data_IF_852926629685
#
_entry.id   IF_852926629685
#
_cell.length_a   1.000
_cell.length_b   1.000
_cell.length_c   1.000
_cell.angle_alpha   90.00
_cell.angle_beta   90.00
_cell.angle_gamma   90.00
#
_symmetry.space_group_name_H-M   'P 1'
#
loop_
_entity.id
_entity.type
_entity.pdbx_description
1 polymer ?
#
# COMPACT_ATOMS: atom_id res chain seq x y z
N UNK A 1 -21.97 -4.45 -1.15
CA UNK A 1 -22.34 -5.12 -2.62
C UNK A 1 -21.35 -5.25 -3.85
N UNK A 2 -20.61 -6.48 -3.34
CA UNK A 2 -18.64 -6.24 -3.98
C UNK A 2 -19.09 -7.04 -4.63
N UNK A 3 -19.49 -7.57 -5.77
CA UNK A 3 -19.67 -8.90 -7.16
C UNK A 3 -18.63 -7.77 -8.59
N UNK A 4 -17.16 -8.18 -7.78
CA UNK A 4 -16.34 -8.77 -8.78
C UNK A 4 -15.85 -10.01 -8.52
N UNK A 5 -15.72 -10.98 -9.32
CA UNK A 5 -15.37 -12.28 -9.03
C UNK A 5 -13.84 -12.66 -8.85
N UNK A 6 -13.45 -12.46 -7.44
CA UNK A 6 -11.79 -12.74 -7.31
C UNK A 6 -11.68 -14.06 -8.16
N UNK A 7 -10.48 -14.23 -8.76
CA UNK A 7 -9.75 -15.64 -9.22
C UNK A 7 -9.35 -15.60 -8.22
N UNK A 8 -9.77 -17.01 -7.53
CA UNK A 8 -9.01 -17.74 -6.28
C UNK A 8 -8.58 -18.65 -6.98
N UNK A 9 -7.41 -19.47 -5.89
CA UNK A 9 -6.35 -20.10 -6.78
C UNK A 9 -6.93 -21.74 -6.99
N UNK A 10 -8.16 -21.85 -7.17
CA UNK A 10 -8.33 -22.72 -7.92
C UNK A 10 -9.18 -22.91 -9.60
N UNK A 11 -8.81 -21.53 -10.35
CA UNK A 11 -9.29 -21.18 -11.41
C UNK A 11 -8.23 -21.30 -12.79
N UNK A 12 -7.03 -21.20 -12.31
CA UNK A 12 -5.86 -21.51 -13.24
C UNK A 12 -6.05 -22.93 -14.04
N UNK A 13 -6.92 -23.47 -14.22
CA UNK A 13 -7.14 -24.71 -15.54
C UNK A 13 -7.78 -23.99 -16.97
N UNK A 14 -6.59 -24.64 -17.61
CA UNK A 14 -7.05 -24.96 -18.98
C UNK A 14 -8.33 -23.06 -19.79
N UNK A 15 -7.20 -22.45 -20.37
CA UNK A 15 -8.23 -21.73 -21.20
C UNK A 15 -6.72 -21.62 -22.43
N UNK A 16 -7.52 -22.14 -23.50
CA UNK A 16 -6.97 -22.18 -25.12
C UNK A 16 -6.83 -20.55 -25.40
N UNK A 17 -5.53 -20.41 -25.86
CA UNK A 17 -4.80 -19.53 -26.49
C UNK A 17 -5.04 -19.09 -28.24
N UNK A 18 -6.22 -19.33 -28.22
CA UNK A 18 -6.63 -18.65 -30.10
C UNK A 18 -8.13 -18.20 -29.84
N UNK A 19 -8.04 -17.31 -29.77
CA UNK A 19 -9.25 -16.64 -30.70
C UNK A 19 -9.11 -14.96 -30.09
N UNK A 20 -8.71 -13.94 -30.51
CA UNK A 20 -8.79 -12.76 -30.67
C UNK A 20 -7.71 -12.59 -32.01
N UNK A 21 -7.73 -12.80 -32.83
CA UNK A 21 -7.67 -12.39 -34.37
C UNK A 21 -9.18 -12.19 -35.45
N UNK A 22 -9.08 -11.03 -35.92
CA UNK A 22 -10.33 -10.70 -36.69
C UNK A 22 -11.30 -10.19 -36.20
N UNK A 23 -11.62 -8.93 -36.15
CA UNK A 23 -12.56 -8.18 -37.19
C UNK A 23 -12.22 -6.99 -37.08
N UNK A 24 -11.59 -6.48 -38.24
CA UNK A 24 -12.41 -5.03 -38.89
C UNK A 24 -12.49 -3.70 -38.51
N UNK A 25 -11.48 -2.89 -38.13
CA UNK A 25 -11.29 -1.98 -39.42
C UNK A 25 -12.59 -0.66 -39.16
N UNK A 26 -11.51 0.72 -39.41
CA UNK A 26 -11.58 2.08 -40.40
C UNK A 26 -12.64 3.01 -39.65
N UNK A 27 -12.50 4.32 -39.73
CA UNK A 27 -13.00 5.13 -39.86
C UNK A 27 -13.22 5.81 -38.43
N UNK A 28 -12.29 7.17 -38.39
CA UNK A 28 -12.28 8.67 -38.08
C UNK A 28 -11.24 9.62 -37.23
N UNK A 29 -10.47 9.86 -38.16
CA UNK A 29 -9.68 11.28 -37.86
C UNK A 29 -10.69 12.15 -37.77
N UNK A 30 -10.80 12.59 -36.34
CA UNK A 30 -10.80 14.15 -36.50
C UNK A 30 -11.61 14.58 -35.11
N UNK A 31 -10.96 15.94 -34.76
CA UNK A 31 -11.18 16.46 -33.70
C UNK A 31 -10.29 16.52 -32.32
N UNK A 32 -9.13 16.92 -32.05
CA UNK A 32 -8.72 17.37 -31.42
C UNK A 32 -9.50 19.19 -30.98
N UNK A 33 -10.93 18.66 -30.12
CA UNK A 33 -11.26 20.19 -29.21
C UNK A 33 -12.42 19.62 -28.27
N UNK A 34 -12.18 19.04 -27.15
CA UNK A 34 -13.32 19.27 -26.22
C UNK A 34 -12.72 18.21 -25.27
N UNK A 35 -11.99 18.29 -24.26
CA UNK A 35 -11.92 17.87 -22.83
C UNK A 35 -13.02 17.52 -22.16
N UNK A 36 -14.44 17.09 -22.45
CA UNK A 36 -15.26 16.64 -21.44
C UNK A 36 -15.72 17.03 -20.40
N UNK A 37 -17.14 17.69 -19.82
CA UNK A 37 -17.60 18.23 -18.75
C UNK A 37 -17.50 17.05 -17.75
N UNK A 38 -17.35 17.25 -16.73
CA UNK A 38 -17.39 15.82 -15.77
C UNK A 38 -18.65 15.73 -15.61
N UNK A 39 -19.08 14.32 -15.72
CA UNK A 39 -20.22 13.58 -15.41
C UNK A 39 -20.74 13.38 -14.11
N UNK A 40 -22.03 14.59 -13.44
CA UNK A 40 -22.25 14.57 -12.22
C UNK A 40 -23.24 13.05 -12.01
N UNK A 41 -22.50 13.23 -11.20
CA UNK A 41 -22.94 11.93 -10.22
C UNK A 41 -24.84 11.58 -10.43
N UNK A 42 -25.22 10.46 -10.53
CA UNK A 42 -26.47 10.31 -10.65
C UNK A 42 -27.12 10.46 -9.12
N UNK A 43 -28.00 11.08 -9.39
CA UNK A 43 -28.48 11.50 -7.87
C UNK A 43 -30.00 11.09 -8.35
N UNK A 44 -30.39 9.46 -7.75
CA UNK A 44 -31.70 9.14 -7.75
C UNK A 44 -32.75 9.72 -7.56
N UNK A 45 -33.86 11.09 -7.86
CA UNK A 45 -34.53 12.06 -7.37
C UNK A 45 -35.12 12.37 -8.63
N UNK A 46 -36.26 11.83 -9.21
CA UNK A 46 -37.30 12.51 -9.98
C UNK A 46 -37.69 13.44 -9.65
N UNK A 47 -37.32 14.28 -9.65
CA UNK A 47 -37.44 16.08 -9.74
C UNK A 47 -36.61 16.61 -10.90
N UNK A 48 -37.08 16.90 -12.37
CA UNK A 48 -36.20 17.52 -13.34
C UNK A 48 -36.51 18.72 -12.90
N UNK A 49 -35.79 20.00 -12.65
CA UNK A 49 -36.13 21.36 -12.44
C UNK A 49 -36.47 22.20 -13.67
N UNK A 50 -35.64 21.45 -14.43
CA UNK A 50 -36.03 22.14 -15.83
C UNK A 50 -37.02 21.95 -16.94
N UNK A 51 -37.63 21.18 -16.29
CA UNK A 51 -39.48 21.05 -17.19
C UNK A 51 -40.12 22.23 -16.76
N UNK A 52 -39.89 23.45 -15.78
CA UNK A 52 -40.59 24.07 -15.37
C UNK A 52 -40.28 25.60 -15.53
N UNK A 53 -38.99 26.02 -16.35
CA UNK A 53 -38.67 27.31 -16.93
C UNK A 53 -39.12 27.79 -17.73
N UNK A 54 -39.74 28.79 -17.67
CA UNK A 54 -40.48 29.92 -18.60
C UNK A 54 -40.04 30.48 -19.90
N UNK A 55 -39.93 29.65 -21.01
CA UNK A 55 -40.15 30.16 -22.64
C UNK A 55 -38.96 31.53 -22.57
N UNK A 56 -39.59 32.39 -22.54
CA UNK A 56 -38.75 33.78 -22.13
C UNK A 56 -38.02 33.82 -21.35
N UNK A 57 -37.50 32.68 -19.68
CA UNK A 57 -36.38 33.15 -19.07
C UNK A 57 -35.42 32.71 -20.08
N UNK A 58 -35.61 30.94 -20.52
CA UNK A 58 -34.82 30.79 -21.44
C UNK A 58 -34.08 31.41 -22.37
N UNK A 59 -35.10 32.23 -23.47
CA UNK A 59 -34.30 32.88 -24.31
C UNK A 59 -33.40 34.48 -23.40
N UNK A 60 -33.92 34.76 -22.58
CA UNK A 60 -33.07 35.61 -21.78
C UNK A 60 -32.12 35.53 -21.41
N UNK A 61 -32.01 34.24 -20.11
CA UNK A 61 -30.74 33.59 -20.25
C UNK A 61 -29.82 33.52 -21.10
N UNK A 62 -30.04 32.98 -22.04
CA UNK A 62 -28.99 32.78 -23.29
C UNK A 62 -28.18 34.13 -23.34
N UNK A 63 -29.02 35.22 -24.05
CA UNK A 63 -28.15 36.30 -23.92
C UNK A 63 -27.73 37.22 -23.06
N UNK A 64 -27.67 37.07 -21.57
CA UNK A 64 -27.25 37.12 -20.37
C UNK A 64 -25.68 36.59 -20.48
N UNK A 65 -26.16 35.09 -20.20
CA UNK A 65 -24.49 34.41 -20.77
C UNK A 65 -23.58 34.70 -21.47
N UNK A 66 -24.35 35.29 -22.77
CA UNK A 66 -23.47 35.66 -24.01
C UNK A 66 -22.77 37.35 -23.54
N UNK A 67 -23.69 38.22 -22.79
CA UNK A 67 -23.30 39.22 -22.36
C UNK A 67 -21.97 38.95 -21.12
N UNK A 68 -22.21 38.16 -20.24
CA UNK A 68 -21.26 37.76 -18.98
C UNK A 68 -19.88 37.55 -19.46
N UNK A 69 -19.90 36.46 -21.17
CA UNK A 69 -18.46 36.05 -21.52
C UNK A 69 -18.05 36.91 -22.21
N UNK A 70 -18.54 38.03 -22.54
CA UNK A 70 -17.75 39.17 -23.04
C UNK A 70 -17.49 40.51 -22.11
N UNK A 71 -17.25 40.32 -20.99
CA UNK A 71 -17.40 41.12 -20.01
C UNK A 71 -15.46 40.53 -19.57
N UNK A 72 -14.69 41.36 -18.79
CA UNK A 72 -13.09 41.20 -18.06
C UNK A 72 -13.66 40.58 -17.35
N UNK A 73 -12.72 39.60 -16.46
CA UNK A 73 -12.50 39.00 -15.05
C UNK A 73 -13.32 39.43 -13.79
N UNK A 74 -12.61 41.12 -13.91
CA UNK A 74 -12.97 42.15 -13.03
C UNK A 74 -15.07 42.42 -12.65
N UNK A 75 -15.31 42.33 -14.05
CA UNK A 75 -16.49 42.59 -14.47
C UNK A 75 -17.55 41.68 -14.29
N UNK A 76 -16.78 39.93 -14.54
CA UNK A 76 -17.49 39.03 -13.82
C UNK A 76 -17.63 38.78 -12.75
N UNK A 77 -16.51 39.07 -11.91
CA UNK A 77 -16.95 38.73 -10.04
C UNK A 77 -17.73 40.22 -9.84
N UNK A 78 -17.70 41.62 -10.02
CA UNK A 78 -18.05 42.39 -9.85
C UNK A 78 -19.88 41.79 -9.60
N UNK A 79 -20.32 41.55 -11.16
CA UNK A 79 -21.66 41.22 -11.56
C UNK A 79 -21.94 39.76 -10.70
N UNK A 80 -20.81 38.73 -10.36
CA UNK A 80 -21.54 37.88 -9.47
C UNK A 80 -21.54 38.43 -7.84
N UNK A 81 -20.95 38.87 -7.28
CA UNK A 81 -21.09 39.81 -5.93
C UNK A 81 -22.46 39.77 -5.69
N UNK A 82 -22.47 40.96 -7.04
CA UNK A 82 -23.98 41.37 -6.76
C UNK A 82 -25.20 40.38 -6.93
N UNK A 83 -25.22 39.82 -7.71
CA UNK A 83 -26.14 38.82 -7.87
C UNK A 83 -26.35 37.90 -6.34
N UNK A 84 -24.95 37.38 -5.67
CA UNK A 84 -25.16 36.16 -5.09
C UNK A 84 -25.43 37.57 -3.79
N UNK A 85 -25.52 38.62 -3.70
CA UNK A 85 -25.90 40.14 -2.52
C UNK A 85 -27.37 39.80 -2.50
N UNK A 86 -28.21 39.60 -4.03
CA UNK A 86 -29.35 39.29 -3.71
C UNK A 86 -30.43 38.26 -3.82
N UNK A 87 -29.29 37.17 -3.74
CA UNK A 87 -30.29 35.64 -3.00
C UNK A 87 -30.42 35.31 -1.60
N UNK A 88 -31.50 34.91 -1.77
CA UNK A 88 -31.88 33.96 -0.49
C UNK A 88 -30.91 33.01 0.49
N UNK A 89 -30.63 32.92 1.79
CA UNK A 89 -29.73 32.57 2.36
C UNK A 89 -29.61 30.75 1.94
N UNK A 90 -30.94 30.32 1.59
CA UNK A 90 -31.42 28.85 1.07
C UNK A 90 -30.84 28.90 -0.86
N UNK A 91 -30.98 29.95 -1.68
CA UNK A 91 -30.32 30.04 -2.24
C UNK A 91 -28.62 29.69 -2.79
N UNK A 92 -28.18 30.72 -1.53
CA UNK A 92 -26.57 30.68 -1.39
C UNK A 92 -26.56 29.43 -1.09
N UNK A 93 -27.54 28.67 -0.12
CA UNK A 93 -26.47 27.32 0.35
C UNK A 93 -26.65 26.27 -0.99
N UNK A 94 -27.64 26.41 -1.53
CA UNK A 94 -27.79 25.46 -3.26
C UNK A 94 -26.12 26.32 -4.03
N UNK A 95 -26.34 27.27 -4.34
CA UNK A 95 -25.20 27.24 -4.67
C UNK A 95 -23.81 27.31 -4.56
N UNK A 96 -23.22 27.37 -3.13
CA UNK A 96 -22.58 27.09 -2.10
C UNK A 96 -22.32 24.98 -2.64
N UNK A 97 -23.01 24.79 -2.44
CA UNK A 97 -23.21 23.21 -2.60
C UNK A 97 -22.77 22.89 -4.46
N UNK A 98 -22.73 24.30 -5.15
CA UNK A 98 -22.47 23.18 -6.86
C UNK A 98 -21.53 24.19 -6.93
N UNK A 99 -20.66 25.48 -6.04
CA UNK A 99 -19.32 25.99 -6.21
C UNK A 99 -18.08 25.25 -5.42
N UNK A 100 -18.60 24.66 -4.67
CA UNK A 100 -17.61 23.50 -3.44
C UNK A 100 -17.12 22.73 -4.32
N UNK A 101 -17.79 22.02 -5.19
CA UNK A 101 -16.89 20.76 -5.31
C UNK A 101 -16.16 21.23 -7.06
N UNK A 102 -16.53 22.66 -7.61
CA UNK A 102 -15.88 22.65 -9.12
C UNK A 102 -14.45 23.59 -8.53
N UNK A 103 -14.73 23.85 -6.87
CA UNK A 103 -13.02 24.59 -6.39
C UNK A 103 -12.09 23.44 -5.81
N UNK A 104 -12.40 22.39 -6.08
CA UNK A 104 -12.08 21.47 -5.41
C UNK A 104 -10.65 21.00 -6.73
N UNK A 105 -10.14 20.10 -6.58
CA UNK A 105 -8.69 19.94 -7.32
C UNK A 105 -8.37 18.30 -6.87
N UNK A 106 -8.38 17.12 -8.12
CA UNK A 106 -8.13 16.17 -7.57
C UNK A 106 -6.21 16.23 -7.67
N UNK A 107 -5.85 16.53 -7.06
CA UNK A 107 -3.81 16.50 -6.90
C UNK A 107 -3.41 15.48 -7.11
N UNK A 108 -3.72 14.15 -7.27
CA UNK A 108 -3.12 12.98 -7.36
C UNK A 108 -3.28 12.51 -9.18
N UNK A 109 -5.12 13.11 -9.53
CA UNK A 109 -5.26 12.91 -11.06
C UNK A 109 -4.09 14.27 -11.93
N UNK A 110 -3.85 15.18 -11.44
CA UNK A 110 -3.42 16.30 -12.29
C UNK A 110 -1.61 16.50 -11.98
N UNK A 111 -1.30 15.59 -10.78
CA UNK A 111 0.25 15.71 -10.84
C UNK A 111 0.94 14.43 -11.25
N UNK A 112 1.95 14.91 -11.86
CA UNK A 112 3.20 13.89 -12.84
C UNK A 112 2.78 12.45 -11.33
N UNK A 113 3.17 11.62 -12.19
CA UNK A 113 3.12 10.33 -11.30
C UNK A 113 4.02 10.48 -9.64
N UNK A 114 5.33 10.74 -9.94
CA UNK A 114 6.09 10.37 -8.91
C UNK A 114 6.25 11.60 -8.13
N UNK A 115 5.33 13.01 -8.66
CA UNK A 115 4.80 13.78 -7.51
C UNK A 115 4.19 13.31 -6.67
N UNK A 116 3.12 12.37 -7.37
CA UNK A 116 1.60 11.93 -6.65
C UNK A 116 2.13 10.66 -5.29
N UNK A 117 3.11 9.87 -6.14
CA UNK A 117 4.10 9.06 -5.63
C UNK A 117 4.78 9.23 -4.08
N UNK A 118 5.40 10.17 -4.67
CA UNK A 118 6.07 11.51 -3.46
C UNK A 118 5.04 11.27 -2.08
N UNK A 119 4.46 12.21 -2.52
CA UNK A 119 2.99 13.00 -1.42
C UNK A 119 2.19 11.58 -1.01
N UNK A 120 2.01 10.57 -1.58
CA UNK A 120 1.32 8.99 -0.71
C UNK A 120 2.38 8.43 -0.16
N UNK A 121 3.53 8.44 -0.35
CA UNK A 121 4.48 7.59 -0.06
C UNK A 121 4.73 8.10 1.70
N UNK A 122 4.61 9.14 1.86
CA UNK A 122 4.41 9.98 3.86
C UNK A 122 3.22 9.16 4.20
N UNK A 123 2.35 8.44 3.81
CA UNK A 123 1.35 8.10 4.39
C UNK A 123 1.35 7.18 5.33
N UNK A 124 0.40 6.88 6.51
CA UNK A 124 0.35 4.92 7.18
C UNK A 124 -0.41 4.51 6.25
N UNK A 125 -0.64 3.24 7.19
CA UNK A 125 -1.15 2.10 6.25
C UNK A 125 -2.94 2.15 6.01
N UNK A 126 -3.18 2.93 7.10
CA UNK A 126 -4.64 3.14 7.73
C UNK A 126 -4.79 4.09 6.42
N UNK A 127 -4.57 5.32 5.89
CA UNK A 127 -4.97 6.35 5.22
C UNK A 127 -4.67 6.16 3.77
N UNK A 128 -3.64 5.05 3.56
CA UNK A 128 -2.59 4.19 2.11
C UNK A 128 -4.15 3.59 1.72
N UNK A 129 -4.69 2.77 2.70
CA UNK A 129 -5.85 1.84 2.13
C UNK A 129 -7.34 2.73 1.97
N UNK A 130 -7.45 3.65 2.86
CA UNK A 130 -8.64 4.57 2.25
C UNK A 130 -7.96 5.41 0.71
N UNK A 131 -6.79 5.75 0.64
CA UNK A 131 -6.76 6.26 -0.52
C UNK A 131 -6.95 5.33 -1.97
N UNK A 132 -7.25 3.85 -1.49
CA UNK A 132 -7.46 2.94 -2.31
C UNK A 132 -8.31 2.71 -3.09
N UNK A 133 -9.53 3.24 -2.10
CA UNK A 133 -11.12 3.45 -2.07
C UNK A 133 -11.42 4.51 -2.54
N UNK A 134 -10.66 5.80 -2.97
CA UNK A 134 -11.46 6.98 -3.76
C UNK A 134 -11.35 6.47 -4.71
N UNK A 135 -10.73 5.78 -5.54
CA UNK A 135 -10.88 5.64 -7.23
C UNK A 135 -9.84 4.73 -7.89
N UNK A 136 -10.61 4.40 -9.34
CA UNK A 136 -9.28 3.18 -9.73
C UNK A 136 -8.03 3.85 -10.12
N UNK A 137 -7.62 5.29 -10.55
CA UNK A 137 -6.67 5.91 -11.02
C UNK A 137 -5.88 5.83 -9.79
N UNK A 138 -6.53 6.74 -8.94
CA UNK A 138 -5.64 6.44 -7.29
C UNK A 138 -4.86 4.85 -6.84
N UNK A 139 -5.86 4.06 -6.98
CA UNK A 139 -5.30 2.57 -6.70
C UNK A 139 -4.38 1.90 -7.74
N UNK A 140 -4.41 2.50 -9.00
CA UNK A 140 -3.50 2.61 -9.89
C UNK A 140 -2.34 3.40 -10.19
N UNK A 141 -1.96 4.78 -9.37
CA UNK A 141 -0.96 5.42 -8.61
C UNK A 141 -0.26 5.11 -7.73
N UNK A 142 -1.18 4.56 -6.53
CA UNK A 142 -0.67 3.56 -5.20
C UNK A 142 0.14 2.09 -5.67
N UNK A 143 -0.53 1.34 -6.87
CA UNK A 143 -0.45 0.01 -7.34
C UNK A 143 1.66 0.62 -7.89
N UNK A 144 1.96 1.49 -8.84
CA UNK A 144 2.53 1.77 -10.03
C UNK A 144 3.66 2.41 -9.12
N UNK A 145 3.42 2.93 -7.80
CA UNK A 145 4.40 3.53 -7.32
C UNK A 145 5.00 2.38 -5.77
N UNK A 146 4.12 1.55 -5.91
CA UNK A 146 4.29 -0.01 -5.02
C UNK A 146 4.60 0.92 -3.99
N UNK A 147 3.21 1.32 -3.32
CA UNK A 147 3.39 2.24 -2.06
C UNK A 147 3.58 1.30 -0.41
N UNK A 148 2.68 0.24 -0.75
CA UNK A 148 2.32 -0.92 0.54
C UNK A 148 4.23 -1.69 0.14
N UNK A 149 4.84 -1.66 -0.70
CA UNK A 149 6.28 -2.31 -0.39
C UNK A 149 7.12 -1.06 0.01
N UNK A 150 6.91 -0.11 -0.39
CA UNK A 150 8.13 1.19 0.10
C UNK A 150 7.21 1.18 1.93
N UNK A 151 6.07 0.95 2.03
CA UNK A 151 5.86 1.22 3.84
C UNK A 151 6.17 0.07 4.55
N UNK A 152 5.87 -1.17 4.27
CA UNK A 152 6.62 -2.27 4.91
C UNK A 152 8.43 -1.81 4.60
N UNK A 153 8.69 -1.74 3.60
CA UNK A 153 10.62 -1.22 3.69
C UNK A 153 10.75 -0.67 4.70
N UNK A 154 10.18 0.99 4.62
CA UNK A 154 10.19 2.04 5.72
C UNK A 154 9.98 1.43 7.15
N UNK A 155 9.16 0.64 7.61
CA UNK A 155 8.72 -0.67 9.18
C UNK A 155 10.22 -1.03 9.37
N UNK A 156 10.41 -2.09 8.24
CA UNK A 156 11.74 -3.04 8.10
C UNK A 156 13.47 -2.03 8.76
N UNK A 157 12.86 -1.01 7.80
CA UNK A 157 14.59 -0.17 8.80
C UNK A 157 14.44 0.54 9.64
N UNK A 158 13.21 0.99 10.39
CA UNK A 158 13.36 1.84 11.46
C UNK A 158 12.77 1.02 12.91
N UNK A 159 12.33 -0.13 12.53
CA UNK A 159 11.79 -0.93 13.74
C UNK A 159 12.12 -2.77 13.97
N UNK A 160 13.16 -2.69 15.03
CA UNK A 160 13.78 -3.97 14.95
C UNK A 160 13.02 -5.03 14.71
N UNK A 161 12.03 -5.14 15.46
CA UNK A 161 11.28 -6.22 15.37
C UNK A 161 10.68 -6.69 13.96
N UNK A 162 10.44 -5.37 13.26
CA UNK A 162 9.78 -5.95 11.90
C UNK A 162 10.81 -6.34 10.72
N UNK A 163 12.44 -6.21 11.22
CA UNK A 163 13.77 -6.57 10.79
C UNK A 163 14.11 -8.21 11.07
N UNK A 164 13.52 -8.24 12.32
CA UNK A 164 13.91 -9.77 12.57
C UNK A 164 12.74 -10.70 12.85
N UNK A 165 11.49 -9.92 12.08
CA UNK A 165 9.94 -10.75 12.00
C UNK A 165 10.75 -11.34 10.36
N UNK A 166 11.31 -10.34 9.69
CA UNK A 166 11.17 -10.01 8.20
C UNK A 166 11.96 -11.60 7.41
N UNK A 167 13.16 -11.78 8.70
CA UNK A 167 14.23 -12.86 8.37
C UNK A 167 13.65 -13.85 8.95
N UNK A 168 13.09 -14.40 10.46
CA UNK A 168 12.76 -15.72 10.56
C UNK A 168 11.37 -16.33 9.99
N UNK A 169 10.61 -15.05 9.62
CA UNK A 169 9.75 -15.54 8.64
C UNK A 169 9.66 -15.45 6.82
N UNK A 170 11.43 -15.24 6.54
CA UNK A 170 11.85 -15.07 5.40
C UNK A 170 11.08 -14.91 4.05
N UNK A 171 10.51 -13.41 4.30
CA UNK A 171 9.39 -12.55 3.38
C UNK A 171 10.68 -11.15 3.12
N UNK A 172 11.88 -11.10 3.80
CA UNK A 172 12.64 -10.07 3.32
C UNK A 172 12.83 -10.20 2.50
N UNK A 173 13.32 -11.55 1.84
CA UNK A 173 13.46 -11.67 0.09
C UNK A 173 12.31 -10.96 -0.66
N UNK A 174 11.32 -10.45 -0.58
CA UNK A 174 10.20 -9.50 -1.44
C UNK A 174 10.64 -7.98 -1.47
N UNK A 175 11.14 -7.88 -0.06
CA UNK A 175 10.97 -5.98 0.50
C UNK A 175 12.38 -5.73 0.16
N UNK A 176 13.22 -6.23 0.43
CA UNK A 176 14.83 -5.42 0.71
C UNK A 176 15.68 -5.83 -0.70
N UNK A 177 15.26 -6.07 -1.88
CA UNK A 177 15.70 -6.47 -3.04
C UNK A 177 15.25 -5.75 -4.31
N UNK A 178 15.95 -5.57 -5.35
CA UNK A 178 15.70 -4.80 -6.49
C UNK A 178 14.13 -4.59 -6.82
N UNK A 179 13.04 -3.93 -8.00
CA UNK A 179 11.85 -4.19 -8.16
C UNK A 179 11.48 -4.92 -8.87
N UNK A 180 12.32 -5.52 -10.09
CA UNK A 180 12.56 -6.90 -10.48
C UNK A 180 12.97 -7.79 -10.09
N UNK A 181 14.13 -7.88 -8.77
CA UNK A 181 14.11 -9.15 -8.28
C UNK A 181 12.88 -9.20 -7.03
N UNK A 182 12.10 -9.05 -6.71
CA UNK A 182 10.80 -8.62 -6.31
C UNK A 182 9.53 -9.23 -6.91
N UNK A 183 9.61 -8.90 -7.97
CA UNK A 183 8.49 -9.08 -8.88
C UNK A 183 8.91 -10.51 -9.38
N UNK A 184 9.82 -11.07 -9.83
CA UNK A 184 10.12 -12.62 -10.12
C UNK A 184 9.67 -13.87 -8.59
N UNK A 185 10.16 -13.22 -7.44
CA UNK A 185 10.01 -14.02 -6.31
C UNK A 185 8.37 -14.00 -5.89
N UNK A 186 7.56 -12.86 -6.39
CA UNK A 186 6.40 -12.90 -6.55
C UNK A 186 5.65 -13.97 -7.34
N UNK A 187 6.04 -14.06 -8.34
CA UNK A 187 5.36 -14.73 -9.80
C UNK A 187 6.00 -16.01 -9.24
N UNK A 188 7.26 -16.48 -8.71
CA UNK A 188 7.53 -17.90 -7.73
C UNK A 188 6.51 -17.94 -7.08
N UNK A 189 6.33 -17.31 -6.42
CA UNK A 189 5.11 -17.37 -5.33
C UNK A 189 3.92 -17.87 -5.76
N UNK A 190 2.99 -17.31 -6.49
CA UNK A 190 1.70 -17.75 -7.48
C UNK A 190 2.27 -18.37 -8.77
N UNK A 191 3.44 -19.00 -8.47
CA UNK A 191 3.81 -20.26 -9.90
C UNK A 191 3.63 -20.09 -10.90
N UNK A 192 3.55 -18.46 -11.28
CA UNK A 192 3.39 -17.51 -12.50
C UNK A 192 4.49 -17.85 -13.16
N UNK A 193 4.98 -17.89 -14.66
CA UNK A 193 6.06 -17.46 -15.30
C UNK A 193 6.12 -15.58 -15.43
N UNK A 194 7.21 -15.28 -15.25
CA UNK A 194 7.47 -13.97 -14.76
C UNK A 194 7.80 -13.14 -16.68
N UNK A 195 8.42 -13.99 -17.63
CA UNK A 195 7.91 -13.54 -18.85
C UNK A 195 6.84 -12.67 -19.31
N UNK A 196 5.91 -13.68 -18.87
CA UNK A 196 4.41 -13.66 -19.18
C UNK A 196 3.94 -12.27 -19.19
N UNK A 197 4.43 -11.78 -17.94
CA UNK A 197 3.72 -10.83 -17.16
C UNK A 197 4.45 -9.34 -16.97
N UNK A 198 5.90 -9.51 -17.47
CA UNK A 198 6.65 -8.64 -17.10
C UNK A 198 6.08 -7.50 -17.98
N UNK A 199 5.81 -6.13 -17.78
CA UNK A 199 5.52 -4.82 -18.30
C UNK A 199 4.29 -4.58 -18.60
N UNK A 200 3.74 -5.84 -17.61
CA UNK A 200 2.03 -5.48 -17.77
C UNK A 200 1.46 -4.91 -16.89
N UNK A 201 0.54 -4.63 -16.46
CA UNK A 201 -0.62 -3.15 -15.62
C UNK A 201 -0.77 -4.68 -14.90
N UNK A 202 -0.86 -6.08 -15.44
CA UNK A 202 -1.30 -7.24 -14.22
C UNK A 202 -0.14 -7.68 -13.56
N UNK A 203 1.03 -7.74 -13.65
CA UNK A 203 1.87 -7.60 -12.77
C UNK A 203 2.21 -6.20 -11.78
N UNK A 204 1.95 -5.25 -12.22
CA UNK A 204 1.75 -4.10 -11.07
C UNK A 204 0.34 -4.53 -10.32
N UNK A 205 -0.42 -5.03 -10.79
CA UNK A 205 -1.69 -5.15 -9.83
C UNK A 205 -1.38 -6.29 -9.12
N UNK A 206 -0.59 -7.52 -9.08
CA UNK A 206 -0.51 -8.57 -8.84
C UNK A 206 0.31 -8.49 -7.70
N UNK A 207 1.52 -7.40 -7.64
CA UNK A 207 2.44 -7.26 -6.61
C UNK A 207 1.96 -6.11 -5.79
N UNK A 208 0.82 -4.87 -6.12
CA UNK A 208 0.09 -4.82 -4.87
C UNK A 208 -0.30 -5.25 -4.17
N UNK A 209 -1.53 -6.42 -5.00
CA UNK A 209 -1.92 -7.56 -4.24
C UNK A 209 -1.23 -8.17 -2.75
N UNK A 210 -0.30 -8.22 -3.37
CA UNK A 210 0.70 -9.21 -2.71
C UNK A 210 1.31 -8.45 -1.43
N UNK A 211 1.77 -7.40 -1.40
CA UNK A 211 2.07 -6.50 -0.42
C UNK A 211 0.88 -5.82 0.54
N UNK A 212 -0.35 -5.68 -0.01
CA UNK A 212 -1.35 -4.67 0.38
C UNK A 212 -1.72 -6.22 1.49
N UNK A 213 -1.94 -7.66 1.03
CA UNK A 213 -2.19 -8.90 1.84
C UNK A 213 -1.17 -9.13 2.40
N UNK A 214 0.32 -8.75 2.69
CA UNK A 214 1.21 -9.15 3.76
C UNK A 214 1.25 -8.19 4.52
N UNK A 215 0.74 -6.73 4.68
CA UNK A 215 1.14 -6.08 5.80
C UNK A 215 -0.08 -6.37 6.71
N UNK A 216 -1.42 -6.50 6.61
CA UNK A 216 -1.83 -6.86 7.86
C UNK A 216 -1.57 -8.04 8.38
N UNK A 217 -0.99 -9.44 7.82
CA UNK A 217 -0.26 -10.59 8.22
C UNK A 217 0.45 -10.55 8.95
N UNK A 218 1.88 -9.43 8.94
CA UNK A 218 3.04 -8.78 9.03
C UNK A 218 2.39 -8.14 10.76
N UNK A 219 1.53 -7.18 11.24
CA UNK A 219 1.02 -6.59 11.79
C UNK A 219 0.58 -7.89 13.00
N UNK A 220 -0.45 -8.71 12.57
CA UNK A 220 -1.29 -9.63 13.35
C UNK A 220 -0.33 -10.45 13.66
N UNK A 221 1.21 -10.87 12.98
CA UNK A 221 2.21 -11.57 13.72
C UNK A 221 2.71 -10.83 14.70
N UNK A 222 2.90 -9.43 14.89
CA UNK A 222 3.34 -8.72 15.69
C UNK A 222 2.45 -8.42 17.34
N UNK A 223 1.17 -8.11 16.82
CA UNK A 223 0.56 -8.57 18.18
C UNK A 223 0.18 -9.74 18.51
N UNK A 224 0.61 -11.24 17.78
CA UNK A 224 0.10 -12.29 18.50
C UNK A 224 1.34 -12.37 19.32
N UNK A 225 3.06 -12.10 18.69
CA UNK A 225 3.66 -12.24 19.84
C UNK A 225 4.22 -11.10 20.95
N UNK A 226 3.37 -9.99 20.92
CA UNK A 226 3.06 -8.94 21.86
C UNK A 226 2.29 -9.93 23.08
N UNK A 227 1.57 -10.39 22.53
CA UNK A 227 0.02 -11.03 23.58
C UNK A 227 0.65 -12.55 23.83
N UNK A 228 1.54 -13.07 23.13
CA UNK A 228 2.10 -14.23 23.89
C UNK A 228 2.98 -13.53 25.12
N UNK A 229 4.09 -12.93 25.11
CA UNK A 229 4.78 -12.15 26.32
C UNK A 229 3.59 -11.65 27.22
N UNK A 230 3.08 -11.10 26.75
CA UNK A 230 2.33 -11.11 27.88
C UNK A 230 1.53 -11.64 29.07
N UNK A 231 0.81 -12.88 27.92
CA UNK A 231 0.19 -14.24 28.72
C UNK A 231 1.68 -15.46 28.94
N UNK A 232 2.41 -15.24 28.93
CA UNK A 232 3.71 -16.14 29.19
C UNK A 232 3.57 -17.45 28.04
N UNK A 233 3.37 -17.23 27.64
CA UNK A 233 3.14 -18.39 26.25
C UNK A 233 4.69 -18.69 25.15
N UNK A 234 5.52 -18.98 25.62
CA UNK A 234 6.26 -19.55 24.96
C UNK A 234 7.04 -21.23 25.16
N UNK A 235 7.85 -21.13 23.86
CA UNK A 235 8.40 -22.41 23.73
C UNK A 235 9.90 -23.04 24.46
N UNK A 236 9.80 -23.87 25.41
CA UNK A 236 11.33 -24.28 26.28
C UNK A 236 11.93 -24.85 25.82
N UNK A 237 13.00 -24.47 25.49
CA UNK A 237 14.54 -25.43 24.94
C UNK A 237 15.05 -25.53 25.86
N UNK A 238 15.75 -26.70 26.35
CA UNK A 238 16.84 -27.16 27.31
C UNK A 238 18.06 -27.66 26.83
N UNK A 239 19.40 -27.21 27.03
CA UNK A 239 20.69 -27.21 26.26
C UNK A 239 21.09 -27.72 27.82
N UNK A 240 21.89 -28.98 27.60
CA UNK A 240 22.97 -29.34 28.82
C UNK A 240 24.14 -29.33 28.63
N UNK A 241 24.69 -28.45 29.18
CA UNK A 241 26.02 -28.26 28.86
C UNK A 241 26.61 -29.17 29.32
N UNK A 242 26.69 -30.47 30.35
CA UNK A 242 27.20 -31.58 30.80
C UNK A 242 28.72 -31.04 31.15
N UNK A 243 28.12 -29.95 32.61
CA UNK A 243 29.63 -30.18 33.17
C UNK A 243 30.41 -31.30 34.18
N UNK A 244 31.20 -31.62 34.06
CA UNK A 244 31.70 -32.09 34.37
C UNK A 244 31.80 -32.65 35.98
N UNK A 245 32.71 -31.21 36.16
CA UNK A 245 33.42 -31.31 37.72
C UNK A 245 32.20 -30.10 38.99
N UNK A 246 31.84 -29.55 38.16
CA UNK A 246 31.05 -27.98 38.69
C UNK A 246 30.23 -27.86 37.84
N UNK A 247 28.83 -27.42 38.53
CA UNK A 247 27.56 -27.17 37.35
C UNK A 247 27.58 -25.66 37.94
N UNK A 248 27.25 -25.17 36.63
CA UNK A 248 26.78 -23.73 36.71
C UNK A 248 27.07 -23.06 35.43
N UNK A 249 26.20 -21.82 35.01
CA UNK A 249 26.63 -21.32 33.85
C UNK A 249 26.65 -19.54 34.46
N UNK A 250 27.71 -18.92 34.20
CA UNK A 250 27.85 -17.28 34.48
C UNK A 250 27.46 -16.17 34.18
N UNK A 251 27.80 -16.93 32.84
CA UNK A 251 27.21 -15.76 31.62
C UNK A 251 27.06 -16.35 30.33
N UNK A 252 26.35 -15.55 29.49
CA UNK A 252 25.78 -16.03 28.29
C UNK A 252 25.77 -14.91 26.96
N UNK A 253 26.11 -15.30 25.53
CA UNK A 253 25.76 -14.27 24.73
C UNK A 253 25.36 -15.11 23.23
N UNK A 254 24.20 -14.61 22.82
CA UNK A 254 23.88 -15.12 21.83
C UNK A 254 23.46 -14.24 20.53
N UNK A 255 24.03 -14.94 19.37
CA UNK A 255 23.26 -14.01 18.15
C UNK A 255 22.47 -15.06 17.62
N UNK A 256 21.89 -15.06 16.05
CA UNK A 256 20.88 -16.07 15.53
C UNK A 256 22.45 -17.07 14.80
N UNK A 257 23.68 -17.44 14.73
CA UNK A 257 23.93 -18.37 14.67
C UNK A 257 24.25 -19.85 15.50
N UNK A 258 24.56 -18.43 17.14
CA UNK A 258 25.29 -19.35 17.96
C UNK A 258 25.07 -18.33 19.54
N UNK A 259 25.38 -19.57 20.65
CA UNK A 259 25.25 -19.07 22.28
C UNK A 259 26.47 -19.57 22.55
N UNK A 260 27.06 -18.50 23.10
CA UNK A 260 28.56 -18.19 24.08
C UNK A 260 28.09 -18.41 25.28
N UNK A 261 29.04 -19.33 26.47
CA UNK A 261 28.53 -19.45 27.49
C UNK A 261 29.85 -19.35 28.31
N UNK A 262 29.62 -18.83 29.60
CA UNK A 262 30.58 -19.08 30.45
C UNK A 262 30.55 -20.20 31.57
N UNK A 263 30.90 -21.43 31.84
CA UNK A 263 30.91 -21.97 32.64
C UNK A 263 31.81 -22.01 33.89
N UNK A 264 31.47 -22.55 35.09
CA UNK A 264 31.91 -22.38 36.13
C UNK A 264 33.15 -23.65 36.50
N UNK A 265 33.28 -24.81 35.59
CA UNK A 265 34.12 -25.60 35.04
C UNK A 265 35.76 -25.06 34.34
N UNK A 266 35.58 -23.45 34.60
CA UNK A 266 36.44 -23.01 34.00
C UNK A 266 36.63 -22.79 32.30
N UNK A 267 35.29 -23.49 31.96
CA UNK A 267 34.76 -23.22 30.20
C UNK A 267 34.28 -22.62 29.66
N UNK A 268 34.97 -22.42 28.31
CA UNK A 268 33.96 -21.53 27.37
C UNK A 268 33.50 -22.80 26.69
N UNK A 269 32.32 -23.24 26.70
CA UNK A 269 31.04 -23.42 25.15
C UNK A 269 30.50 -22.70 24.47
N UNK A 270 30.80 -22.95 22.79
CA UNK A 270 29.45 -22.54 21.69
C UNK A 270 29.09 -23.44 21.65
N UNK A 271 27.97 -23.45 21.44
CA UNK A 271 26.44 -23.64 20.97
C UNK A 271 25.91 -23.24 19.43
N UNK A 272 26.28 -24.39 18.53
CA UNK A 272 25.59 -23.71 17.27
C UNK A 272 23.90 -23.34 17.47
N UNK A 273 23.46 -22.86 16.63
CA UNK A 273 21.96 -22.87 16.81
C UNK A 273 21.46 -23.13 15.46
N UNK A 274 20.82 -24.26 15.28
CA UNK A 274 19.65 -25.26 13.80
C UNK A 274 18.74 -24.59 14.38
N UNK A 275 17.58 -24.62 14.04
CA UNK A 275 16.22 -24.96 13.62
C UNK A 275 15.46 -25.83 14.62
N UNK A 276 16.17 -26.82 14.70
CA UNK A 276 16.25 -28.00 15.44
C UNK A 276 17.27 -28.73 16.44
N UNK A 277 17.94 -28.22 16.77
CA UNK A 277 19.11 -29.04 17.94
C UNK A 277 20.55 -27.51 18.31
N UNK A 278 20.68 -28.09 19.36
CA UNK A 278 22.17 -27.28 19.39
C UNK A 278 23.33 -28.62 19.79
N UNK A 279 24.50 -27.76 18.99
CA UNK A 279 25.58 -28.67 19.36
C UNK A 279 26.88 -28.03 19.45
N UNK A 280 27.51 -28.47 20.98
CA UNK A 280 28.75 -27.86 20.83
C UNK A 280 29.77 -28.21 19.96
N UNK A 281 30.58 -26.91 19.60
CA UNK A 281 31.21 -27.21 18.99
C UNK A 281 33.16 -26.70 19.39
N UNK A 282 33.21 -25.69 20.18
CA UNK A 282 34.54 -25.42 20.86
C UNK A 282 34.63 -25.78 21.95
N UNK A 283 35.81 -25.32 22.94
CA UNK A 283 35.96 -25.99 24.19
C UNK A 283 36.70 -25.15 24.33
N UNK A 284 37.13 -24.21 25.23
CA UNK A 284 38.10 -23.55 25.66
C UNK A 284 38.73 -23.76 27.48
N UNK A 285 39.59 -23.60 27.54
CA UNK A 285 40.37 -23.74 28.97
C UNK A 285 40.86 -22.47 29.32
N UNK A 286 40.28 -21.88 30.10
CA UNK A 286 41.09 -20.61 30.73
C UNK A 286 40.35 -20.33 31.93
N UNK A 287 41.26 -19.84 32.74
CA UNK A 287 41.05 -19.72 34.22
C UNK A 287 39.93 -18.37 34.26
N UNK A 288 39.29 -18.34 35.02
CA UNK A 288 37.84 -17.74 35.03
C UNK A 288 37.39 -16.90 34.52
N UNK A 289 37.55 -15.97 33.45
CA UNK A 289 37.23 -15.48 32.58
C UNK A 289 36.01 -14.67 32.54
N UNK A 290 35.70 -13.62 33.59
CA UNK A 290 34.67 -12.63 33.48
C UNK A 290 35.02 -11.81 31.55
N UNK A 291 34.55 -12.39 30.78
CA UNK A 291 34.66 -12.01 29.40
C UNK A 291 33.87 -10.55 29.30
N UNK A 292 33.87 -9.37 30.06
CA UNK A 292 33.62 -8.09 29.62
C UNK A 292 33.36 -7.92 28.15
N UNK A 293 32.38 -8.42 27.17
CA UNK A 293 31.74 -7.51 25.88
C UNK A 293 31.55 -6.58 26.06
N UNK A 294 32.12 -5.46 25.34
CA UNK A 294 30.81 -3.90 25.48
C UNK A 294 30.31 -4.36 24.20
N UNK A 295 28.87 -3.84 24.99
CA UNK A 295 27.83 -3.57 24.68
C UNK A 295 28.04 -2.61 23.30
#
# INVERSE_FOLDING_TARGET
>A
MDDYPYLTRHDCGDLNVSDYRSTRLKGLNSSLRNQKRISTLHVDNDFDPKGNLGDDYLCECEAVLDKFLNWNEHEQLDIMERILSKMSHNQLFVMQRFIQPMLQRDFIALLPQHLAEMILSNLDARTLAACEAVSTNWRSVLARGQLWRKLIERNVRKDNMWRGLSEKKKWRKYILVSRDCAACAICDYYRVKYERLRGTTEMVMMQHRFYRELFPKVVADIDKIESNWRKGVYKLSSINCRSENSKGVYCLQYDDEKIVSGLRDNVIKVFELFDSYSRVFFHLTKPPCIVLFPL
#
